data_IF_524916644974
#
_entry.id   IF_524916644974
#
_cell.length_a   1.000
_cell.length_b   1.000
_cell.length_c   1.000
_cell.angle_alpha   90.00
_cell.angle_beta   90.00
_cell.angle_gamma   90.00
#
_symmetry.space_group_name_H-M   'P 1'
#
loop_
_entity.id
_entity.type
_entity.pdbx_description
1 polymer ?
#
# COMPACT_ATOMS: atom_id res chain seq x y z
N UNK A 1 12.53 -30.57 -35.32
CA UNK A 1 11.52 -29.41 -35.40
C UNK A 1 10.38 -29.62 -35.97
N UNK A 2 9.29 -30.60 -34.74
CA UNK A 2 8.01 -30.98 -35.79
C UNK A 2 6.59 -31.39 -34.46
N UNK A 3 6.76 -30.11 -33.45
CA UNK A 3 6.09 -30.46 -32.77
C UNK A 3 5.08 -28.93 -32.35
N UNK A 4 5.42 -27.86 -32.62
CA UNK A 4 4.79 -26.74 -32.55
C UNK A 4 3.30 -26.11 -33.60
N UNK A 5 3.67 -26.91 -34.86
CA UNK A 5 2.83 -26.28 -36.13
C UNK A 5 1.33 -27.22 -36.00
N UNK A 6 1.22 -28.30 -35.35
CA UNK A 6 -0.05 -29.01 -35.15
C UNK A 6 -1.20 -28.53 -34.04
N UNK A 7 -0.53 -28.05 -33.00
CA UNK A 7 -1.57 -27.52 -31.89
C UNK A 7 -1.91 -26.08 -32.47
N UNK A 8 -1.58 -25.22 -33.55
CA UNK A 8 -2.42 -23.98 -34.34
C UNK A 8 -3.33 -24.15 -35.72
N UNK A 9 -3.63 -25.52 -36.20
CA UNK A 9 -4.50 -26.29 -36.88
C UNK A 9 -6.01 -26.35 -36.20
N UNK A 10 -5.60 -26.21 -34.64
CA UNK A 10 -7.19 -26.68 -34.09
C UNK A 10 -8.01 -25.47 -33.80
N UNK A 11 -7.65 -24.12 -33.81
CA UNK A 11 -8.02 -22.90 -33.65
C UNK A 11 -8.86 -22.03 -34.96
N UNK A 12 -10.04 -21.81 -34.47
CA UNK A 12 -10.61 -21.22 -35.65
C UNK A 12 -10.35 -19.51 -35.93
N UNK A 13 -10.65 -19.73 -37.78
CA UNK A 13 -10.14 -19.08 -38.37
C UNK A 13 -10.00 -17.54 -38.00
N UNK A 14 -10.49 -17.05 -36.90
CA UNK A 14 -10.75 -15.73 -36.23
C UNK A 14 -9.94 -15.32 -35.10
N UNK A 15 -9.14 -16.35 -34.89
CA UNK A 15 -8.36 -15.71 -33.51
C UNK A 15 -6.77 -15.95 -33.64
N UNK A 16 -6.23 -15.83 -35.16
CA UNK A 16 -4.89 -16.14 -35.61
C UNK A 16 -4.22 -14.72 -35.49
N UNK A 17 -4.89 -13.47 -35.59
CA UNK A 17 -4.17 -11.99 -35.62
C UNK A 17 -4.44 -11.33 -34.39
N UNK A 18 -4.28 -11.38 -33.16
CA UNK A 18 -4.28 -10.60 -32.23
C UNK A 18 -3.24 -11.62 -31.06
N UNK A 19 -2.57 -12.71 -31.10
CA UNK A 19 -1.58 -13.06 -30.24
C UNK A 19 -0.32 -11.81 -30.43
N UNK A 20 -0.56 -10.90 -28.84
CA UNK A 20 -0.08 -9.68 -29.52
C UNK A 20 2.08 -10.35 -29.23
N UNK A 21 2.43 -9.80 -29.71
CA UNK A 21 3.97 -10.11 -29.31
C UNK A 21 4.46 -10.27 -27.48
N UNK A 22 3.95 -9.86 -27.21
CA UNK A 22 3.54 -9.84 -25.71
C UNK A 22 3.33 -10.95 -24.86
N UNK A 23 2.38 -11.47 -25.36
CA UNK A 23 1.67 -12.93 -24.98
C UNK A 23 2.82 -13.92 -25.48
N UNK A 24 2.86 -14.22 -26.67
CA UNK A 24 4.33 -15.25 -27.24
C UNK A 24 5.40 -14.78 -26.68
N UNK A 25 6.12 -13.77 -26.29
CA UNK A 25 7.48 -13.71 -24.95
C UNK A 25 6.85 -14.10 -23.68
N UNK A 26 5.64 -14.09 -23.10
CA UNK A 26 5.21 -14.86 -22.02
C UNK A 26 5.03 -15.87 -21.60
N UNK A 27 4.82 -16.33 -22.79
CA UNK A 27 4.78 -18.04 -22.99
C UNK A 27 5.86 -18.39 -22.88
N UNK A 28 7.15 -17.92 -24.10
CA UNK A 28 8.10 -18.63 -24.02
C UNK A 28 9.11 -18.66 -22.53
N UNK A 29 9.19 -17.32 -21.93
CA UNK A 29 9.49 -17.55 -20.70
C UNK A 29 8.79 -18.31 -19.62
N UNK A 30 7.38 -18.68 -19.74
CA UNK A 30 6.78 -19.54 -18.81
C UNK A 30 7.39 -21.14 -18.82
N UNK A 31 7.55 -21.30 -20.52
CA UNK A 31 7.86 -23.02 -21.44
C UNK A 31 9.60 -22.84 -20.91
N UNK A 32 10.43 -21.83 -20.72
CA UNK A 32 12.28 -21.66 -20.10
C UNK A 32 11.49 -22.20 -18.72
N UNK A 33 11.41 -21.62 -17.76
CA UNK A 33 10.79 -21.82 -16.37
C UNK A 33 10.54 -23.38 -16.09
N UNK A 34 9.38 -23.72 -16.63
CA UNK A 34 8.93 -25.54 -16.48
C UNK A 34 10.27 -25.98 -16.71
N UNK A 35 11.37 -25.42 -17.83
CA UNK A 35 12.19 -26.93 -18.34
C UNK A 35 13.52 -26.71 -17.26
N UNK A 36 13.39 -25.34 -16.34
CA UNK A 36 14.50 -25.04 -15.50
C UNK A 36 14.27 -25.95 -14.52
N UNK A 37 12.62 -26.19 -14.05
CA UNK A 37 12.45 -26.87 -12.85
C UNK A 37 11.43 -28.50 -13.28
N UNK A 38 12.54 -29.14 -14.96
CA UNK A 38 12.42 -30.11 -15.22
C UNK A 38 11.20 -30.80 -15.57
N UNK A 39 10.12 -29.73 -15.85
CA UNK A 39 9.03 -30.23 -16.67
C UNK A 39 8.48 -30.06 -17.96
N UNK A 40 8.29 -30.58 -18.75
CA UNK A 40 8.62 -31.05 -20.15
C UNK A 40 6.99 -30.43 -20.64
N UNK A 41 6.16 -30.22 -19.78
CA UNK A 41 5.41 -29.30 -20.76
C UNK A 41 4.64 -28.40 -19.90
N UNK A 42 4.19 -27.17 -20.35
CA UNK A 42 3.19 -26.19 -19.11
C UNK A 42 1.88 -26.72 -18.76
N UNK A 43 1.47 -26.35 -17.69
CA UNK A 43 0.29 -26.84 -16.84
C UNK A 43 -0.41 -25.65 -17.28
N UNK A 44 -1.76 -25.51 -16.95
CA UNK A 44 -2.58 -24.73 -16.78
C UNK A 44 -2.30 -23.58 -16.22
N UNK A 45 -1.79 -23.65 -15.28
CA UNK A 45 -1.83 -22.51 -14.06
C UNK A 45 -0.45 -21.67 -14.80
N UNK A 46 1.01 -22.28 -15.12
CA UNK A 46 1.85 -21.77 -15.77
C UNK A 46 1.43 -20.87 -17.03
N UNK A 47 0.32 -21.08 -18.00
CA UNK A 47 -0.67 -20.84 -19.16
C UNK A 47 -1.45 -19.64 -18.45
N UNK A 48 -1.72 -19.45 -16.87
CA UNK A 48 -3.04 -18.63 -16.53
C UNK A 48 -1.79 -17.41 -15.82
N UNK A 49 -0.68 -17.76 -15.54
CA UNK A 49 0.26 -17.07 -14.81
C UNK A 49 0.80 -15.95 -16.22
N UNK A 50 1.28 -16.48 -16.91
CA UNK A 50 1.82 -15.88 -18.83
C UNK A 50 0.69 -15.17 -18.74
N UNK A 51 -0.66 -15.36 -18.97
CA UNK A 51 -1.29 -14.43 -19.38
C UNK A 51 -1.51 -12.91 -18.34
N UNK A 52 -1.55 -13.48 -16.84
CA UNK A 52 -1.44 -12.13 -15.64
C UNK A 52 -0.85 -11.57 -16.20
N UNK A 53 0.51 -11.83 -16.86
CA UNK A 53 1.59 -10.78 -16.94
C UNK A 53 1.33 -10.14 -18.07
N UNK A 54 0.76 -10.51 -19.33
CA UNK A 54 0.55 -9.79 -20.29
C UNK A 54 -1.17 -9.05 -20.20
N UNK A 55 -1.87 -9.72 -19.83
CA UNK A 55 -3.40 -8.91 -19.67
C UNK A 55 -3.33 -7.71 -18.58
N UNK A 56 -1.44 -7.69 -17.89
CA UNK A 56 -1.51 -5.95 -17.10
C UNK A 56 -2.86 -6.12 -15.75
N UNK A 57 -3.14 -6.74 -14.83
CA UNK A 57 -3.55 -7.19 -13.90
C UNK A 57 -2.09 -6.83 -12.45
N UNK A 58 -1.48 -6.11 -13.32
CA UNK A 58 -0.45 -5.39 -12.56
C UNK A 58 -0.73 -3.96 -12.19
N UNK A 59 -1.47 -3.49 -11.20
CA UNK A 59 -2.06 -2.20 -11.24
C UNK A 59 -0.53 -0.95 -11.06
N UNK A 60 -0.12 0.21 -11.84
CA UNK A 60 0.71 0.50 -11.92
C UNK A 60 1.56 1.01 -10.80
N UNK A 61 2.92 0.32 -10.21
CA UNK A 61 3.19 0.11 -9.15
C UNK A 61 2.79 1.11 -8.17
N UNK A 62 1.84 1.14 -6.87
CA UNK A 62 1.50 2.12 -6.32
C UNK A 62 2.33 3.01 -5.67
N UNK A 63 2.57 4.43 -6.14
CA UNK A 63 3.43 4.81 -5.87
C UNK A 63 3.72 4.63 -4.22
N UNK A 64 5.10 4.30 -4.03
CA UNK A 64 5.29 3.62 -2.48
C UNK A 64 4.80 4.43 -1.76
N UNK A 65 4.05 3.94 -0.63
CA UNK A 65 2.97 4.53 0.24
C UNK A 65 3.60 5.86 0.96
N UNK A 66 3.05 6.98 1.24
CA UNK A 66 4.36 8.23 1.33
C UNK A 66 3.84 7.94 2.98
N UNK A 67 5.28 8.59 3.31
CA UNK A 67 5.79 7.94 4.88
C UNK A 67 4.86 8.56 5.99
N UNK A 68 4.93 7.96 7.22
CA UNK A 68 3.78 8.79 8.41
C UNK A 68 4.41 10.24 8.31
N UNK A 69 3.23 11.34 8.72
CA UNK A 69 3.30 12.44 8.44
C UNK A 69 2.70 13.04 9.42
N UNK A 70 2.72 13.51 10.66
CA UNK A 70 2.04 13.99 11.75
C UNK A 70 2.48 15.46 11.62
N UNK A 71 1.05 16.42 11.62
CA UNK A 71 0.91 17.89 11.34
C UNK A 71 -0.08 18.23 12.49
N UNK A 72 0.52 19.01 13.89
CA UNK A 72 -0.49 19.73 14.79
C UNK A 72 -0.95 21.00 14.09
N UNK A 73 -2.39 20.73 14.12
CA UNK A 73 -2.86 21.86 13.23
C UNK A 73 -3.73 23.16 14.55
N UNK A 74 -2.99 24.61 13.90
CA UNK A 74 -3.14 25.73 15.26
C UNK A 74 -4.49 25.23 15.33
N UNK A 75 -4.83 25.31 16.52
CA UNK A 75 -6.24 25.43 17.76
C UNK A 75 -6.94 24.21 17.25
N UNK A 76 -6.14 23.07 16.57
CA UNK A 76 -6.83 22.23 16.36
C UNK A 76 -5.88 20.44 16.81
N UNK A 77 -6.25 19.16 15.55
CA UNK A 77 -5.75 18.10 15.97
C UNK A 77 -4.28 18.01 15.49
N UNK A 78 -4.20 16.85 15.74
CA UNK A 78 -2.77 16.00 15.03
C UNK A 78 -3.10 15.59 13.77
N UNK A 79 -3.21 15.79 12.76
CA UNK A 79 -3.44 15.12 11.54
C UNK A 79 -2.15 14.56 10.64
N UNK A 80 -2.51 12.95 11.29
CA UNK A 80 -1.75 12.09 10.74
C UNK A 80 -2.23 11.74 9.01
N UNK A 81 -0.90 11.37 8.23
CA UNK A 81 -1.11 11.15 7.13
C UNK A 81 -0.20 10.03 6.41
N UNK A 82 -0.81 9.40 5.16
CA UNK A 82 0.27 8.00 4.62
C UNK A 82 0.22 7.28 5.77
N UNK A 83 1.27 5.51 5.58
CA UNK A 83 1.40 4.65 6.14
C UNK A 83 1.96 4.54 7.27
N UNK A 84 0.77 4.92 8.07
CA UNK A 84 1.43 4.62 9.76
C UNK A 84 0.08 3.32 10.36
N UNK A 85 0.63 2.61 11.45
CA UNK A 85 -0.08 2.24 12.23
C UNK A 85 -0.01 2.38 14.09
N UNK A 86 -1.51 2.55 14.17
CA UNK A 86 -2.06 3.34 15.15
C UNK A 86 -2.72 2.19 16.49
N UNK A 87 -2.12 1.86 17.86
CA UNK A 87 -2.00 1.14 18.80
C UNK A 87 -2.32 1.92 20.49
N UNK A 88 -2.81 1.32 20.96
CA UNK A 88 -2.72 1.84 22.33
C UNK A 88 -1.75 1.51 23.36
N UNK A 89 -1.44 1.40 24.28
CA UNK A 89 -0.41 1.36 25.33
C UNK A 89 -0.32 0.06 25.26
N UNK A 90 -1.21 -0.77 25.07
CA UNK A 90 -1.10 -2.94 25.22
C UNK A 90 -0.74 -3.38 23.68
N UNK A 91 -0.32 -2.53 22.89
CA UNK A 91 0.14 -2.77 21.53
C UNK A 91 -1.31 -3.13 20.64
N UNK A 92 -2.28 -2.96 21.13
CA UNK A 92 -3.81 -3.48 20.61
C UNK A 92 -3.98 -2.61 19.30
N UNK A 93 -4.26 -2.90 18.13
CA UNK A 93 -4.87 -1.70 17.13
C UNK A 93 -5.92 -1.23 17.08
N UNK A 94 -5.71 0.43 16.90
CA UNK A 94 -6.97 0.86 16.73
C UNK A 94 -7.19 1.51 15.38
N UNK A 95 -8.59 0.65 15.05
CA UNK A 95 -9.43 0.76 13.43
C UNK A 95 -8.65 1.90 13.34
N UNK A 96 -7.96 2.46 11.72
CA UNK A 96 -8.31 3.25 11.17
C UNK A 96 -8.68 3.11 9.61
N UNK A 97 -10.41 3.42 9.28
CA UNK A 97 -10.67 3.01 8.04
C UNK A 97 -10.29 3.46 6.89
N UNK A 98 -8.83 4.97 7.31
CA UNK A 98 -8.59 5.80 6.16
C UNK A 98 -6.94 6.40 6.06
N UNK A 99 -6.19 6.25 5.29
CA UNK A 99 -4.69 6.91 5.42
C UNK A 99 -4.27 8.63 5.55
N UNK A 100 -5.88 8.59 6.20
CA UNK A 100 -5.11 10.27 6.96
C UNK A 100 -6.26 10.27 8.24
N UNK A 101 -5.88 10.64 9.60
CA UNK A 101 -6.99 10.93 10.81
C UNK A 101 -6.50 11.73 11.11
N UNK A 102 -7.40 12.31 12.17
CA UNK A 102 -7.72 13.70 12.89
C UNK A 102 -7.38 12.99 14.73
N UNK A 103 -6.16 13.60 15.26
CA UNK A 103 -5.86 12.34 16.38
C UNK A 103 -6.44 14.07 17.19
N UNK A 104 -7.50 14.00 18.09
CA UNK A 104 -7.95 14.71 19.47
C UNK A 104 -6.37 15.49 20.50
N UNK A 105 -6.29 16.66 19.71
CA UNK A 105 -5.22 17.57 20.69
C UNK A 105 -5.66 17.73 22.25
N UNK A 106 -7.13 18.46 22.24
CA UNK A 106 -7.35 19.32 23.35
C UNK A 106 -7.89 18.41 24.10
N UNK A 107 -8.19 16.99 24.31
CA UNK A 107 -8.04 16.74 25.25
C UNK A 107 -10.18 16.19 25.08
N UNK A 108 -10.84 17.24 24.76
CA UNK A 108 -12.25 17.48 25.14
C UNK A 108 -13.17 16.17 23.89
N UNK A 109 -12.74 15.51 22.91
CA UNK A 109 -13.40 14.76 22.26
C UNK A 109 -13.96 13.54 22.34
N UNK A 110 -15.08 13.38 22.25
CA UNK A 110 -15.87 11.87 22.57
C UNK A 110 -15.51 10.75 22.11
N UNK A 111 -14.91 10.85 20.87
CA UNK A 111 -14.69 9.71 20.46
C UNK A 111 -12.67 9.39 20.35
N UNK A 112 -12.45 9.75 21.65
CA UNK A 112 -10.66 9.93 21.58
C UNK A 112 -10.44 8.62 21.09
N UNK A 113 -9.17 8.42 20.72
CA UNK A 113 -8.04 9.14 20.45
C UNK A 113 -8.74 10.13 19.18
N UNK A 114 -9.62 10.29 18.19
CA UNK A 114 -9.89 10.53 17.55
C UNK A 114 -10.76 11.87 17.97
N UNK A 115 -10.54 13.21 17.04
CA UNK A 115 -11.25 14.40 16.97
C UNK A 115 -12.84 14.50 16.23
N UNK A 116 -13.71 15.02 16.94
CA UNK A 116 -14.96 15.24 16.43
C UNK A 116 -15.00 16.64 16.30
N UNK A 117 -14.15 17.26 16.40
CA UNK A 117 -14.29 18.87 16.09
C UNK A 117 -14.86 19.39 17.45
N UNK A 118 -14.92 18.63 18.38
CA UNK A 118 -15.36 19.42 20.35
C UNK A 118 -13.95 20.61 20.45
N UNK A 119 -12.40 20.58 19.60
CA UNK A 119 -12.09 21.68 20.12
C UNK A 119 -12.63 23.58 19.52
N UNK A 120 -13.70 23.47 18.59
CA UNK A 120 -14.11 24.63 18.26
C UNK A 120 -14.66 25.08 19.12
N UNK A 121 -15.19 23.99 19.96
CA UNK A 121 -16.48 24.36 20.57
C UNK A 121 -16.23 24.72 21.93
N UNK A 122 -14.96 24.25 22.43
CA UNK A 122 -13.92 24.39 23.84
C UNK A 122 -13.07 25.68 23.09
N UNK A 123 -12.91 25.85 22.46
CA UNK A 123 -12.21 27.29 22.24
C UNK A 123 -10.58 26.84 22.57
N UNK A 124 -9.86 25.52 22.17
CA UNK A 124 -8.74 25.13 22.51
C UNK A 124 -7.88 26.44 21.32
N UNK A 125 -7.23 26.15 21.84
CA UNK A 125 -5.62 27.29 21.32
C UNK A 125 -4.28 26.91 21.45
N UNK A 126 -3.60 26.73 20.33
CA UNK A 126 -2.47 25.92 20.38
C UNK A 126 -1.81 26.30 19.11
N UNK A 127 -0.40 26.56 19.10
CA UNK A 127 0.61 26.26 17.87
C UNK A 127 0.54 25.32 17.38
N UNK A 128 0.86 25.51 16.21
CA UNK A 128 1.02 24.80 14.90
C UNK A 128 2.77 24.12 14.99
N UNK A 129 3.43 25.10 15.52
CA UNK A 129 5.23 24.97 15.26
C UNK A 129 5.29 24.56 17.05
N UNK A 130 6.81 23.91 17.04
CA UNK A 130 7.28 23.99 18.51
C UNK A 130 7.46 25.09 19.18
N UNK A 131 7.47 25.37 20.26
CA UNK A 131 7.69 26.68 21.27
C UNK A 131 9.21 26.70 20.89
N UNK A 132 9.36 28.68 20.74
CA UNK A 132 10.72 28.76 20.14
C UNK A 132 11.55 29.30 21.50
N UNK A 133 11.41 28.68 22.59
CA UNK A 133 12.30 29.11 23.55
C UNK A 133 12.33 27.65 24.54
N UNK A 134 12.00 26.43 24.20
CA UNK A 134 12.38 25.27 24.44
C UNK A 134 13.53 24.75 24.45
N UNK A 135 14.27 24.50 25.85
CA UNK A 135 15.09 24.33 25.87
C UNK A 135 15.70 22.72 24.91
N UNK A 136 16.74 22.69 24.42
CA UNK A 136 17.17 21.16 23.53
C UNK A 136 17.12 20.00 24.41
N UNK A 137 17.58 20.12 25.66
CA UNK A 137 17.27 19.22 26.59
C UNK A 137 15.91 18.61 27.54
N UNK A 138 15.04 19.89 27.14
CA UNK A 138 13.61 19.40 27.89
C UNK A 138 12.86 18.62 26.95
N UNK A 139 13.19 18.24 25.85
CA UNK A 139 12.81 17.41 24.72
C UNK A 139 12.67 16.05 25.00
N UNK A 140 11.88 15.74 25.87
CA UNK A 140 11.53 14.02 25.91
C UNK A 140 13.11 13.83 26.89
N UNK A 141 12.78 12.84 27.68
CA UNK A 141 14.32 12.20 28.57
C UNK A 141 14.47 10.86 27.40
N UNK A 142 15.37 9.77 27.18
CA UNK A 142 15.47 8.47 26.63
C UNK A 142 14.20 7.71 27.26
N UNK A 143 13.61 6.76 26.06
CA UNK A 143 12.87 6.52 26.53
C UNK A 143 13.15 5.09 28.16
N UNK A 144 14.01 5.22 27.81
CA UNK A 144 14.87 3.82 29.01
C UNK A 144 15.31 4.50 30.38
N UNK A 145 14.29 5.81 30.76
CA UNK A 145 14.74 6.80 32.13
C UNK A 145 13.81 6.30 32.54
N UNK A 146 12.48 5.62 32.75
CA UNK A 146 10.80 5.05 33.59
C UNK A 146 11.61 4.07 33.98
#
# INVERSE_FOLDING_TARGET
MSSITTAIELLPLGLRHHVSAEVGEALVRAGEAARTAGRAELTAGDLLDALTVVMGSAAPPARAPSPARVTPYRDGPYLLRGRFELTDQDGEPIPCARSTVALCRCGRSQIRPFCDGTHKLVGFRAESGAEADAPPEASYPPADSV
#
